data_IF_387192798763
#
_entry.id   IF_387192798763
#
_cell.length_a   1.000
_cell.length_b   1.000
_cell.length_c   1.000
_cell.angle_alpha   90.00
_cell.angle_beta   90.00
_cell.angle_gamma   90.00
#
_symmetry.space_group_name_H-M   'P 1'
#
loop_
_entity.id
_entity.type
_entity.pdbx_description
1 polymer ?
2 non-polymer ?
3 non-polymer ?
4 non-polymer ?
5 non-polymer ?
6 water ?
#
# COMPACT_ATOMS: atom_id res chain seq x y z
N UNK A 19 -18.80 -8.42 -2.13
CA UNK A 19 -18.99 -6.96 -2.41
C UNK A 19 -17.74 -6.28 -2.94
N UNK A 20 -16.57 -6.92 -2.78
CA UNK A 20 -15.25 -6.40 -3.19
C UNK A 20 -14.50 -7.46 -4.02
N UNK A 21 -15.13 -7.97 -5.08
CA UNK A 21 -14.54 -9.09 -5.84
C UNK A 21 -14.04 -8.59 -7.21
N UNK A 22 -14.65 -7.56 -7.80
CA UNK A 22 -14.28 -7.14 -9.19
C UNK A 22 -13.48 -5.83 -9.13
N UNK A 23 -12.43 -5.72 -9.94
CA UNK A 23 -11.70 -4.46 -10.19
C UNK A 23 -12.12 -3.88 -11.53
N UNK A 24 -12.48 -2.60 -11.51
CA UNK A 24 -12.88 -1.85 -12.71
C UNK A 24 -11.95 -0.66 -12.85
N UNK A 25 -11.87 -0.11 -14.07
CA UNK A 25 -11.15 1.17 -14.28
C UNK A 25 -11.88 2.26 -13.48
N UNK A 26 -11.15 2.98 -12.65
CA UNK A 26 -11.64 4.09 -11.82
C UNK A 26 -12.25 5.20 -12.71
N UNK A 27 -11.71 5.43 -13.90
CA UNK A 27 -12.14 6.56 -14.74
C UNK A 27 -13.43 6.21 -15.50
N UNK A 28 -13.70 4.96 -15.89
CA UNK A 28 -14.84 4.69 -16.80
C UNK A 28 -15.65 3.43 -16.44
N UNK A 29 -15.19 2.58 -15.53
CA UNK A 29 -15.96 1.40 -15.08
C UNK A 29 -15.71 0.14 -15.90
N UNK A 30 -14.82 0.20 -16.90
CA UNK A 30 -14.45 -1.02 -17.65
C UNK A 30 -14.04 -2.15 -16.70
N UNK A 31 -14.49 -3.38 -16.97
CA UNK A 31 -14.10 -4.59 -16.23
C UNK A 31 -12.63 -4.90 -16.45
N UNK A 32 -11.82 -4.99 -15.41
CA UNK A 32 -10.36 -5.21 -15.59
C UNK A 32 -9.93 -6.53 -14.96
N UNK A 33 -10.23 -6.78 -13.69
CA UNK A 33 -9.68 -7.96 -13.00
C UNK A 33 -10.54 -8.31 -11.79
N UNK A 34 -10.06 -9.20 -10.93
CA UNK A 34 -10.82 -9.77 -9.78
C UNK A 34 -9.82 -9.95 -8.65
N UNK A 35 -10.29 -9.85 -7.41
CA UNK A 35 -9.46 -10.09 -6.21
C UNK A 35 -8.86 -11.51 -6.30
N UNK A 36 -9.66 -12.47 -6.80
CA UNK A 36 -9.27 -13.89 -7.02
C UNK A 36 -8.03 -14.01 -7.91
N UNK A 37 -7.79 -13.07 -8.81
CA UNK A 37 -6.70 -13.12 -9.83
C UNK A 37 -5.45 -12.38 -9.35
N UNK A 38 -5.45 -11.88 -8.11
CA UNK A 38 -4.22 -11.28 -7.54
C UNK A 38 -3.15 -12.38 -7.48
N UNK A 39 -1.90 -12.00 -7.64
CA UNK A 39 -0.73 -12.92 -7.61
C UNK A 39 0.22 -12.45 -6.49
N UNK A 40 0.38 -13.21 -5.39
CA UNK A 40 1.33 -12.83 -4.34
C UNK A 40 2.75 -13.28 -4.72
N UNK A 45 1.63 -9.31 -3.09
CA UNK A 45 0.77 -8.80 -4.20
C UNK A 45 1.21 -7.38 -4.60
N UNK A 46 1.75 -6.58 -3.63
CA UNK A 46 1.93 -5.08 -3.68
C UNK A 46 3.39 -4.58 -3.70
N UNK A 47 3.81 -3.99 -4.82
CA UNK A 47 5.20 -3.54 -5.07
C UNK A 47 5.23 -2.03 -5.25
N UNK A 48 6.05 -1.32 -4.51
CA UNK A 48 6.17 0.15 -4.72
C UNK A 48 7.45 0.37 -5.54
N UNK A 49 7.31 0.96 -6.72
CA UNK A 49 8.41 1.14 -7.69
C UNK A 49 8.44 2.59 -8.20
N UNK A 50 9.58 3.01 -8.72
CA UNK A 50 9.79 4.35 -9.34
C UNK A 50 10.24 4.16 -10.78
N UNK A 51 9.72 5.01 -11.68
CA UNK A 51 10.23 5.08 -13.07
C UNK A 51 11.43 6.03 -13.10
N UNK A 52 12.12 6.17 -14.26
CA UNK A 52 13.30 7.02 -14.36
C UNK A 52 13.00 8.51 -14.14
N UNK A 53 11.74 8.93 -14.29
CA UNK A 53 11.24 10.30 -14.00
C UNK A 53 10.89 10.45 -12.51
N UNK A 54 11.17 9.44 -11.68
CA UNK A 54 11.02 9.48 -10.21
C UNK A 54 9.55 9.36 -9.80
N UNK A 55 8.65 9.04 -10.73
CA UNK A 55 7.22 8.86 -10.42
C UNK A 55 7.07 7.54 -9.68
N UNK A 56 6.28 7.55 -8.61
CA UNK A 56 6.06 6.35 -7.75
C UNK A 56 4.77 5.67 -8.21
N UNK A 57 4.81 4.36 -8.34
CA UNK A 57 3.63 3.52 -8.67
C UNK A 57 3.52 2.46 -7.59
N UNK A 58 2.31 2.33 -7.06
CA UNK A 58 1.94 1.24 -6.13
C UNK A 58 1.25 0.18 -7.00
N UNK A 59 1.97 -0.90 -7.25
CA UNK A 59 1.62 -1.90 -8.29
C UNK A 59 1.10 -3.14 -7.57
N UNK A 60 -0.04 -3.65 -8.04
CA UNK A 60 -0.61 -4.96 -7.66
C UNK A 60 -0.36 -5.89 -8.86
N UNK A 61 0.20 -7.05 -8.60
CA UNK A 61 0.43 -8.08 -9.64
C UNK A 61 -0.83 -8.95 -9.72
N UNK A 62 -1.26 -9.22 -10.94
CA UNK A 62 -2.39 -10.09 -11.28
C UNK A 62 -1.91 -11.16 -12.24
N UNK A 63 -2.39 -12.41 -12.05
CA UNK A 63 -2.18 -13.49 -13.03
C UNK A 63 -2.91 -13.18 -14.34
N UNK A 64 -4.03 -12.49 -14.29
CA UNK A 64 -5.01 -12.37 -15.39
C UNK A 64 -5.65 -10.98 -15.29
N UNK A 65 -5.99 -10.38 -16.43
CA UNK A 65 -6.72 -9.12 -16.57
C UNK A 65 -7.38 -9.16 -17.94
N UNK A 66 -8.43 -8.38 -18.13
CA UNK A 66 -9.19 -8.23 -19.38
C UNK A 66 -9.45 -6.72 -19.56
N UNK A 67 -9.98 -6.31 -20.70
CA UNK A 67 -10.51 -4.95 -20.91
C UNK A 67 -9.40 -3.92 -21.15
N UNK A 68 -8.16 -4.37 -21.30
CA UNK A 68 -6.97 -3.53 -21.54
C UNK A 68 -6.72 -3.47 -23.04
N UNK A 69 -5.89 -2.52 -23.44
CA UNK A 69 -5.28 -2.46 -24.78
C UNK A 69 -3.77 -2.38 -24.54
N UNK A 70 -3.02 -3.40 -24.99
CA UNK A 70 -1.54 -3.47 -24.85
C UNK A 70 -0.94 -2.76 -26.04
N UNK A 71 -0.05 -1.82 -25.83
CA UNK A 71 0.43 -0.85 -26.84
C UNK A 71 1.92 -1.05 -27.01
N UNK A 72 2.36 -1.11 -28.27
CA UNK A 72 3.77 -1.26 -28.66
C UNK A 72 4.21 -2.71 -28.61
N UNK A 73 5.52 -2.91 -28.71
CA UNK A 73 6.19 -4.21 -28.50
C UNK A 73 6.87 -4.17 -27.14
N UNK A 74 7.13 -5.34 -26.53
CA UNK A 74 7.76 -5.40 -25.22
C UNK A 74 9.12 -4.70 -25.17
N UNK A 75 9.51 -4.22 -24.00
CA UNK A 75 10.83 -3.62 -23.71
C UNK A 75 11.35 -4.16 -22.39
N UNK A 76 12.64 -4.47 -22.32
CA UNK A 76 13.33 -4.85 -21.08
C UNK A 76 13.87 -3.64 -20.34
N UNK A 77 13.86 -2.45 -20.98
CA UNK A 77 14.49 -1.22 -20.45
C UNK A 77 13.85 -0.82 -19.10
N UNK A 78 14.64 -0.76 -18.04
CA UNK A 78 14.23 -0.30 -16.69
C UNK A 78 13.18 -1.26 -16.10
N UNK A 79 13.09 -2.49 -16.55
CA UNK A 79 12.10 -3.44 -16.00
C UNK A 79 12.28 -3.55 -14.48
N UNK A 80 11.16 -3.47 -13.75
CA UNK A 80 11.12 -3.62 -12.28
C UNK A 80 11.21 -5.09 -11.87
N UNK A 81 10.98 -6.02 -12.79
CA UNK A 81 10.86 -7.46 -12.49
C UNK A 81 11.92 -8.19 -13.33
N UNK A 82 12.87 -8.83 -12.64
CA UNK A 82 14.05 -9.48 -13.21
C UNK A 82 13.60 -10.50 -14.25
N UNK A 83 14.11 -10.39 -15.49
CA UNK A 83 13.84 -11.36 -16.57
C UNK A 83 12.54 -11.08 -17.32
N UNK A 84 11.82 -9.99 -17.02
CA UNK A 84 10.56 -9.68 -17.73
C UNK A 84 10.72 -8.43 -18.59
N UNK A 85 10.06 -8.46 -19.75
CA UNK A 85 9.85 -7.30 -20.65
C UNK A 85 8.43 -6.79 -20.41
N UNK A 86 8.23 -5.48 -20.59
CA UNK A 86 6.92 -4.85 -20.33
C UNK A 86 6.34 -4.26 -21.61
N UNK A 87 5.02 -4.26 -21.68
CA UNK A 87 4.19 -3.50 -22.65
C UNK A 87 3.21 -2.65 -21.86
N UNK A 88 2.95 -1.42 -22.33
CA UNK A 88 2.00 -0.50 -21.71
C UNK A 88 0.59 -1.11 -21.83
N UNK A 89 -0.14 -1.14 -20.72
CA UNK A 89 -1.55 -1.56 -20.66
C UNK A 89 -2.39 -0.30 -20.44
N UNK A 90 -3.13 0.13 -21.47
CA UNK A 90 -4.22 1.12 -21.32
C UNK A 90 -5.53 0.43 -20.97
N UNK A 91 -6.40 1.15 -20.27
CA UNK A 91 -7.84 0.84 -20.25
C UNK A 91 -8.29 0.83 -21.71
N UNK A 92 -8.84 -0.31 -22.17
CA UNK A 92 -9.28 -0.46 -23.55
C UNK A 92 -10.46 0.41 -23.86
N UNK A 93 -11.19 0.89 -22.84
CA UNK A 93 -12.35 1.76 -23.03
C UNK A 93 -11.89 3.23 -23.11
N UNK A 94 -11.26 3.73 -22.07
CA UNK A 94 -11.04 5.21 -21.92
C UNK A 94 -9.59 5.57 -22.22
N UNK A 95 -8.69 4.60 -22.35
CA UNK A 95 -7.28 4.89 -22.71
C UNK A 95 -6.43 5.32 -21.51
N UNK A 96 -6.97 5.34 -20.30
CA UNK A 96 -6.24 5.70 -19.06
C UNK A 96 -5.11 4.69 -18.89
N UNK A 97 -3.94 5.12 -18.46
CA UNK A 97 -2.81 4.17 -18.28
C UNK A 97 -3.01 3.35 -16.99
N UNK A 98 -3.28 2.04 -17.08
CA UNK A 98 -3.61 1.22 -15.90
C UNK A 98 -2.40 0.45 -15.39
N UNK A 99 -1.34 0.31 -16.20
CA UNK A 99 -0.14 -0.44 -15.82
C UNK A 99 0.57 -1.06 -17.01
N UNK A 100 1.01 -2.30 -16.83
CA UNK A 100 1.90 -3.00 -17.78
C UNK A 100 1.59 -4.49 -17.76
N UNK A 101 1.78 -5.11 -18.92
CA UNK A 101 1.83 -6.58 -19.06
C UNK A 101 3.30 -6.97 -19.13
N UNK A 102 3.67 -7.99 -18.35
CA UNK A 102 5.05 -8.50 -18.27
C UNK A 102 5.09 -9.88 -18.93
N UNK A 103 6.09 -10.11 -19.76
CA UNK A 103 6.26 -11.36 -20.53
C UNK A 103 7.75 -11.69 -20.62
N UNK A 104 8.06 -12.89 -21.11
CA UNK A 104 9.42 -13.33 -21.44
C UNK A 104 10.19 -13.90 -20.27
N UNK A 105 9.56 -14.04 -19.09
CA UNK A 105 10.24 -14.54 -17.88
C UNK A 105 9.91 -16.00 -17.68
N UNK A 106 10.07 -16.49 -16.46
CA UNK A 106 9.83 -17.92 -16.09
C UNK A 106 9.09 -17.94 -14.75
N UNK A 107 8.13 -18.83 -14.60
CA UNK A 107 7.49 -19.12 -13.29
C UNK A 107 7.09 -17.82 -12.61
N UNK A 108 6.09 -17.06 -13.12
CA UNK A 108 5.38 -17.38 -14.36
C UNK A 108 5.96 -16.67 -15.60
N UNK A 109 5.60 -17.13 -16.81
CA UNK A 109 6.08 -16.51 -18.08
C UNK A 109 5.56 -15.07 -18.15
N UNK A 110 4.32 -14.83 -17.77
CA UNK A 110 3.60 -13.55 -17.96
C UNK A 110 2.80 -13.20 -16.71
N UNK A 111 2.50 -11.92 -16.54
CA UNK A 111 1.56 -11.39 -15.52
C UNK A 111 1.30 -9.94 -15.83
N UNK A 112 0.36 -9.34 -15.10
CA UNK A 112 0.02 -7.90 -15.17
C UNK A 112 0.45 -7.20 -13.90
N UNK A 113 1.03 -6.01 -14.06
CA UNK A 113 1.30 -5.07 -12.96
C UNK A 113 0.39 -3.88 -13.15
N UNK A 114 -0.66 -3.79 -12.33
CA UNK A 114 -1.69 -2.72 -12.44
C UNK A 114 -1.51 -1.72 -11.29
N UNK A 115 -1.69 -0.46 -11.63
CA UNK A 115 -1.63 0.67 -10.66
C UNK A 115 -2.90 0.68 -9.78
N UNK A 116 -2.74 0.36 -8.51
CA UNK A 116 -3.84 0.08 -7.56
C UNK A 116 -4.82 1.26 -7.55
N UNK A 117 -4.30 2.49 -7.45
CA UNK A 117 -5.12 3.71 -7.25
C UNK A 117 -5.82 4.13 -8.55
N UNK A 118 -5.59 3.43 -9.65
CA UNK A 118 -6.29 3.66 -10.95
C UNK A 118 -7.43 2.65 -11.15
N UNK A 119 -7.65 1.77 -10.16
CA UNK A 119 -8.75 0.78 -10.16
C UNK A 119 -9.75 1.12 -9.06
N UNK A 120 -10.94 0.56 -9.18
CA UNK A 120 -12.02 0.62 -8.19
C UNK A 120 -12.50 -0.82 -7.93
N UNK A 121 -12.73 -1.15 -6.66
CA UNK A 121 -13.10 -2.53 -6.24
C UNK A 121 -14.58 -2.56 -5.86
N UNK A 122 -15.31 -3.60 -6.27
CA UNK A 122 -16.73 -3.68 -5.95
C UNK A 122 -17.37 -5.03 -6.31
N UNK A 123 -18.70 -5.08 -6.12
CA UNK A 123 -19.46 -6.32 -6.25
C UNK A 123 -19.47 -6.93 -7.66
N UNK A 124 -19.71 -8.24 -7.71
CA UNK A 124 -19.79 -9.06 -8.94
C UNK A 124 -20.95 -8.54 -9.80
N UNK B 20 -1.31 14.51 15.54
CA UNK B 20 -1.54 16.00 15.67
C UNK B 20 -2.59 16.54 14.65
N UNK B 21 -2.94 15.85 13.57
CA UNK B 21 -3.92 16.44 12.62
C UNK B 21 -5.31 15.79 12.72
N UNK B 22 -6.36 16.63 12.54
CA UNK B 22 -7.76 16.13 12.57
C UNK B 22 -8.43 16.27 11.21
N UNK B 23 -9.44 15.47 10.99
CA UNK B 23 -10.39 15.49 9.85
C UNK B 23 -11.73 16.01 10.34
N UNK B 24 -12.18 17.08 9.71
CA UNK B 24 -13.45 17.76 10.03
C UNK B 24 -14.40 17.53 8.87
N UNK B 25 -15.69 17.64 9.12
CA UNK B 25 -16.73 17.73 8.07
C UNK B 25 -16.43 18.93 7.19
N UNK B 26 -16.31 18.71 5.89
CA UNK B 26 -16.03 19.81 4.92
C UNK B 26 -17.17 20.83 4.94
N UNK B 27 -18.39 20.40 5.20
CA UNK B 27 -19.59 21.29 5.07
C UNK B 27 -19.74 22.17 6.32
N UNK B 28 -19.45 21.71 7.53
CA UNK B 28 -19.82 22.49 8.75
C UNK B 28 -18.65 22.59 9.76
N UNK B 29 -17.57 21.82 9.55
CA UNK B 29 -16.34 21.96 10.36
C UNK B 29 -16.33 21.11 11.61
N UNK B 30 -17.37 20.36 11.89
CA UNK B 30 -17.38 19.47 13.07
C UNK B 30 -16.19 18.50 13.02
N UNK B 31 -15.50 18.28 14.14
CA UNK B 31 -14.41 17.31 14.27
C UNK B 31 -14.98 15.90 14.12
N UNK B 32 -14.40 15.10 13.24
CA UNK B 32 -14.92 13.74 12.92
C UNK B 32 -13.89 12.68 13.30
N UNK B 33 -12.64 12.81 12.87
CA UNK B 33 -11.62 11.80 13.15
C UNK B 33 -10.24 12.44 13.18
N UNK B 34 -9.21 11.61 13.27
CA UNK B 34 -7.82 12.07 13.51
C UNK B 34 -6.92 11.23 12.63
N UNK B 35 -5.82 11.81 12.16
CA UNK B 35 -4.82 11.09 11.35
C UNK B 35 -4.30 9.90 12.18
N UNK B 36 -4.15 10.06 13.50
CA UNK B 36 -3.66 8.98 14.41
C UNK B 36 -4.55 7.72 14.30
N UNK B 37 -5.81 7.87 13.90
CA UNK B 37 -6.80 6.78 13.85
C UNK B 37 -6.88 6.13 12.48
N UNK B 38 -6.02 6.53 11.52
CA UNK B 38 -6.03 5.91 10.19
C UNK B 38 -5.72 4.42 10.36
N UNK B 39 -6.42 3.58 9.63
CA UNK B 39 -6.40 2.10 9.80
C UNK B 39 -6.10 1.45 8.46
N UNK B 40 -4.94 0.77 8.27
CA UNK B 40 -4.64 0.14 6.98
C UNK B 40 -5.39 -1.20 6.76
N UNK B 41 -6.68 -1.16 6.46
CA UNK B 41 -7.48 -2.38 6.17
C UNK B 41 -6.95 -3.02 4.88
N UNK B 42 -6.69 -4.33 4.91
CA UNK B 42 -6.11 -5.07 3.78
C UNK B 42 -4.79 -4.49 3.34
N UNK B 43 -4.05 -3.81 4.23
CA UNK B 43 -2.75 -3.22 3.89
C UNK B 43 -2.83 -1.76 3.46
N UNK B 44 -4.01 -1.16 3.31
CA UNK B 44 -4.12 0.24 2.82
C UNK B 44 -5.18 1.01 3.59
N UNK B 45 -4.96 2.29 3.95
CA UNK B 45 -6.04 3.11 4.55
C UNK B 45 -6.98 3.61 3.44
N UNK B 46 -6.49 3.79 2.22
CA UNK B 46 -7.32 4.29 1.08
C UNK B 46 -7.90 3.13 0.26
N UNK B 47 -9.21 3.08 0.05
CA UNK B 47 -9.86 2.09 -0.84
C UNK B 47 -10.71 2.87 -1.85
N UNK B 48 -10.48 2.69 -3.14
CA UNK B 48 -11.41 3.17 -4.19
C UNK B 48 -12.37 2.02 -4.50
N UNK B 49 -13.68 2.28 -4.33
CA UNK B 49 -14.74 1.24 -4.34
C UNK B 49 -15.90 1.76 -5.20
N UNK B 50 -16.72 0.85 -5.72
CA UNK B 50 -17.97 1.19 -6.42
C UNK B 50 -19.11 0.42 -5.76
N UNK B 51 -20.28 1.02 -5.74
CA UNK B 51 -21.52 0.40 -5.18
C UNK B 51 -22.22 -0.33 -6.33
N UNK B 52 -23.30 -1.08 -6.05
CA UNK B 52 -24.01 -1.81 -7.08
C UNK B 52 -24.64 -0.91 -8.17
N UNK B 53 -24.86 0.38 -7.88
CA UNK B 53 -25.35 1.37 -8.87
C UNK B 53 -24.18 1.91 -9.72
N UNK B 54 -22.94 1.51 -9.43
CA UNK B 54 -21.75 1.90 -10.20
C UNK B 54 -21.25 3.28 -9.77
N UNK B 55 -21.69 3.82 -8.64
CA UNK B 55 -21.14 5.08 -8.09
C UNK B 55 -19.78 4.77 -7.45
N UNK B 56 -18.76 5.56 -7.77
CA UNK B 56 -17.37 5.36 -7.28
C UNK B 56 -17.11 6.28 -6.09
N UNK B 57 -16.56 5.75 -5.00
CA UNK B 57 -16.14 6.51 -3.80
C UNK B 57 -14.68 6.23 -3.48
N UNK B 58 -13.97 7.24 -3.03
CA UNK B 58 -12.60 7.05 -2.46
C UNK B 58 -12.74 7.11 -0.93
N UNK B 59 -12.54 5.99 -0.28
CA UNK B 59 -12.77 5.81 1.17
C UNK B 59 -11.43 5.74 1.89
N UNK B 60 -11.30 6.42 3.03
CA UNK B 60 -10.17 6.30 3.99
C UNK B 60 -10.70 5.65 5.26
N UNK B 61 -10.04 4.59 5.73
CA UNK B 61 -10.47 3.78 6.90
C UNK B 61 -9.86 4.38 8.14
N UNK B 62 -10.69 4.54 9.17
CA UNK B 62 -10.32 5.07 10.50
C UNK B 62 -10.87 4.11 11.56
N UNK B 63 -10.13 3.84 12.62
CA UNK B 63 -10.53 2.96 13.74
C UNK B 63 -11.78 3.52 14.41
N UNK B 64 -11.79 4.84 14.69
CA UNK B 64 -12.82 5.49 15.51
C UNK B 64 -13.19 6.81 14.82
N UNK B 65 -14.32 7.37 15.22
CA UNK B 65 -14.83 8.68 14.77
C UNK B 65 -15.71 9.22 15.88
N UNK B 66 -16.01 10.53 15.81
CA UNK B 66 -16.98 11.18 16.67
C UNK B 66 -17.80 12.13 15.80
N UNK B 67 -18.94 12.57 16.32
CA UNK B 67 -19.72 13.64 15.72
C UNK B 67 -20.59 13.16 14.58
N UNK B 68 -20.64 11.83 14.33
CA UNK B 68 -21.46 11.27 13.23
C UNK B 68 -22.82 10.82 13.81
N UNK B 69 -23.76 10.52 12.93
CA UNK B 69 -25.03 9.86 13.25
C UNK B 69 -25.12 8.67 12.33
N UNK B 70 -25.16 7.46 12.87
CA UNK B 70 -25.29 6.20 12.11
C UNK B 70 -26.77 5.91 11.96
N UNK B 71 -27.21 5.57 10.76
CA UNK B 71 -28.66 5.37 10.47
C UNK B 71 -28.86 3.93 10.02
N UNK B 72 -29.88 3.24 10.53
CA UNK B 72 -30.36 1.96 9.98
C UNK B 72 -29.74 0.79 10.71
N UNK B 73 -30.35 -0.39 10.55
CA UNK B 73 -29.79 -1.67 11.03
C UNK B 73 -28.57 -1.97 10.16
N UNK B 74 -27.50 -2.58 10.73
CA UNK B 74 -26.36 -2.98 9.91
C UNK B 74 -26.80 -3.96 8.81
N UNK B 75 -26.14 -3.89 7.64
CA UNK B 75 -26.39 -4.82 6.50
C UNK B 75 -25.06 -5.41 6.04
N UNK B 76 -25.01 -6.72 5.78
CA UNK B 76 -23.84 -7.38 5.18
C UNK B 76 -23.86 -7.27 3.66
N UNK B 77 -25.02 -6.93 3.09
CA UNK B 77 -25.27 -6.93 1.61
C UNK B 77 -24.31 -5.95 0.93
N UNK B 78 -23.53 -6.44 -0.01
CA UNK B 78 -22.62 -5.63 -0.87
C UNK B 78 -21.51 -4.99 -0.05
N UNK B 79 -21.24 -5.49 1.16
CA UNK B 79 -20.16 -4.92 2.00
C UNK B 79 -18.85 -4.90 1.22
N UNK B 80 -18.14 -3.79 1.26
CA UNK B 80 -16.81 -3.63 0.64
C UNK B 80 -15.74 -4.37 1.44
N UNK B 81 -16.00 -4.68 2.70
CA UNK B 81 -15.00 -5.32 3.59
C UNK B 81 -15.57 -6.65 4.07
N UNK B 82 -14.95 -7.74 3.61
CA UNK B 82 -15.33 -9.14 3.89
C UNK B 82 -15.49 -9.33 5.40
N UNK B 83 -16.65 -9.82 5.85
CA UNK B 83 -16.93 -10.19 7.25
C UNK B 83 -17.41 -9.01 8.07
N UNK B 84 -17.72 -7.89 7.43
CA UNK B 84 -18.29 -6.71 8.13
C UNK B 84 -19.67 -6.40 7.56
N UNK B 85 -20.56 -5.96 8.46
CA UNK B 85 -21.85 -5.30 8.14
C UNK B 85 -21.66 -3.77 8.21
N UNK B 86 -22.44 -3.02 7.45
CA UNK B 86 -22.27 -1.55 7.34
C UNK B 86 -23.54 -0.83 7.75
N UNK B 87 -23.37 0.40 8.27
CA UNK B 87 -24.44 1.38 8.53
C UNK B 87 -24.01 2.73 7.93
N UNK B 88 -24.94 3.51 7.41
CA UNK B 88 -24.67 4.82 6.79
C UNK B 88 -24.27 5.79 7.90
N UNK B 89 -23.20 6.53 7.71
CA UNK B 89 -22.69 7.54 8.67
C UNK B 89 -22.88 8.96 8.10
N UNK B 90 -23.73 9.76 8.73
CA UNK B 90 -23.92 11.20 8.44
C UNK B 90 -23.16 12.05 9.45
N UNK B 91 -22.81 13.30 9.07
CA UNK B 91 -22.40 14.32 10.04
C UNK B 91 -23.60 14.53 10.98
N UNK B 92 -23.40 14.37 12.29
CA UNK B 92 -24.48 14.56 13.25
C UNK B 92 -24.90 16.02 13.34
N UNK B 93 -24.01 16.93 12.94
CA UNK B 93 -24.25 18.39 13.02
C UNK B 93 -25.02 18.86 11.78
N UNK B 94 -24.58 18.52 10.55
CA UNK B 94 -25.16 19.11 9.32
C UNK B 94 -25.87 18.08 8.44
N UNK B 95 -25.72 16.78 8.70
CA UNK B 95 -26.36 15.74 7.89
C UNK B 95 -25.59 15.36 6.63
N UNK B 96 -24.43 15.97 6.30
CA UNK B 96 -23.62 15.58 5.11
C UNK B 96 -23.27 14.07 5.19
N UNK B 97 -23.39 13.34 4.08
CA UNK B 97 -23.08 11.88 4.06
C UNK B 97 -21.56 11.69 4.07
N UNK B 98 -20.97 11.26 5.19
CA UNK B 98 -19.49 11.23 5.31
C UNK B 98 -18.95 9.83 5.04
N UNK B 99 -19.78 8.79 5.06
CA UNK B 99 -19.30 7.41 4.79
C UNK B 99 -20.17 6.36 5.48
N UNK B 100 -19.51 5.35 6.05
CA UNK B 100 -20.12 4.16 6.64
C UNK B 100 -19.34 3.70 7.89
N UNK B 101 -20.07 3.09 8.82
CA UNK B 101 -19.51 2.35 9.97
C UNK B 101 -19.60 0.84 9.68
N UNK B 102 -18.56 0.09 9.98
CA UNK B 102 -18.41 -1.36 9.77
C UNK B 102 -18.34 -2.02 11.15
N UNK B 103 -19.05 -3.13 11.31
CA UNK B 103 -19.13 -3.89 12.57
C UNK B 103 -19.22 -5.40 12.29
N UNK B 104 -19.02 -6.20 13.33
CA UNK B 104 -19.31 -7.65 13.40
C UNK B 104 -18.16 -8.50 12.88
N UNK B 105 -16.99 -7.91 12.66
CA UNK B 105 -15.78 -8.63 12.24
C UNK B 105 -14.91 -8.95 13.43
N UNK B 106 -13.65 -9.30 13.17
CA UNK B 106 -12.59 -9.52 14.19
C UNK B 106 -11.32 -8.80 13.72
N UNK B 107 -10.55 -8.23 14.64
CA UNK B 107 -9.20 -7.67 14.36
C UNK B 107 -9.27 -6.77 13.12
N UNK B 108 -9.93 -5.60 13.17
CA UNK B 108 -10.71 -5.15 14.33
C UNK B 108 -12.21 -5.47 14.24
N UNK B 109 -12.94 -5.41 15.34
CA UNK B 109 -14.40 -5.67 15.39
C UNK B 109 -15.11 -4.60 14.58
N UNK B 110 -14.71 -3.32 14.70
CA UNK B 110 -15.42 -2.19 14.04
C UNK B 110 -14.42 -1.16 13.48
N UNK B 111 -14.87 -0.36 12.53
CA UNK B 111 -14.10 0.75 11.93
C UNK B 111 -15.01 1.56 11.02
N UNK B 112 -14.53 2.72 10.60
CA UNK B 112 -15.22 3.64 9.68
C UNK B 112 -14.52 3.66 8.32
N UNK B 113 -15.33 3.72 7.28
CA UNK B 113 -14.92 4.08 5.92
C UNK B 113 -15.49 5.43 5.58
N UNK B 114 -14.65 6.46 5.58
CA UNK B 114 -15.08 7.87 5.40
C UNK B 114 -14.65 8.34 4.02
N UNK B 115 -15.52 9.08 3.35
CA UNK B 115 -15.29 9.64 1.99
C UNK B 115 -14.29 10.79 2.11
N UNK B 116 -13.08 10.60 1.54
CA UNK B 116 -11.96 11.53 1.75
C UNK B 116 -12.37 12.94 1.28
N UNK B 117 -13.07 13.03 0.13
CA UNK B 117 -13.44 14.31 -0.53
C UNK B 117 -14.45 15.11 0.30
N UNK B 118 -15.05 14.51 1.32
CA UNK B 118 -16.09 15.14 2.17
C UNK B 118 -15.53 15.55 3.53
N UNK B 119 -14.22 15.34 3.72
CA UNK B 119 -13.50 15.75 4.94
C UNK B 119 -12.51 16.88 4.60
N UNK B 120 -12.15 17.67 5.61
CA UNK B 120 -11.08 18.67 5.54
C UNK B 120 -10.05 18.35 6.63
N UNK B 121 -8.79 18.21 6.27
CA UNK B 121 -7.73 17.90 7.24
C UNK B 121 -7.10 19.21 7.69
N UNK B 122 -6.81 19.32 8.97
CA UNK B 122 -6.15 20.51 9.54
C UNK B 122 -5.66 20.27 10.95
N UNK B 123 -4.98 21.27 11.54
CA UNK B 123 -4.41 21.12 12.89
C UNK B 123 -5.52 21.07 13.95
N UNK B 124 -5.21 20.43 15.08
CA UNK B 124 -6.12 20.14 16.21
C UNK B 124 -6.85 21.40 16.68
N UNK C 18 16.88 -4.32 -13.55
CA UNK C 18 17.20 -3.12 -14.38
C UNK C 18 16.65 -1.86 -13.70
N UNK C 19 15.33 -1.74 -13.59
CA UNK C 19 14.69 -0.62 -12.88
C UNK C 19 14.67 -0.84 -11.39
N UNK C 20 15.51 -1.72 -10.84
CA UNK C 20 15.49 -2.11 -9.40
C UNK C 20 16.90 -1.97 -8.76
N UNK C 21 17.60 -0.87 -8.97
CA UNK C 21 19.01 -0.71 -8.57
C UNK C 21 19.15 0.23 -7.35
N UNK C 22 18.24 1.19 -7.18
CA UNK C 22 18.26 2.18 -6.07
C UNK C 22 17.09 1.85 -5.14
N UNK C 23 17.33 1.86 -3.82
CA UNK C 23 16.32 1.52 -2.76
C UNK C 23 15.96 2.81 -2.03
N UNK C 24 14.65 3.09 -1.93
CA UNK C 24 14.13 4.38 -1.40
C UNK C 24 13.08 4.08 -0.37
N UNK C 25 12.78 5.02 0.51
CA UNK C 25 11.62 4.94 1.44
C UNK C 25 10.33 4.83 0.62
N UNK C 26 9.53 3.80 0.90
CA UNK C 26 8.20 3.58 0.27
C UNK C 26 7.26 4.74 0.57
N UNK C 27 7.37 5.40 1.72
CA UNK C 27 6.39 6.45 2.11
C UNK C 27 6.71 7.79 1.42
N UNK C 28 7.98 8.15 1.23
CA UNK C 28 8.31 9.55 0.82
C UNK C 28 9.35 9.60 -0.32
N UNK C 29 10.00 8.48 -0.65
CA UNK C 29 10.98 8.38 -1.74
C UNK C 29 12.39 8.80 -1.38
N UNK C 30 12.70 9.16 -0.12
CA UNK C 30 14.09 9.39 0.34
C UNK C 30 15.03 8.26 -0.15
N UNK C 31 16.17 8.62 -0.75
CA UNK C 31 17.15 7.65 -1.26
C UNK C 31 17.86 7.05 -0.05
N UNK C 32 17.97 5.72 -0.01
CA UNK C 32 18.53 5.03 1.19
C UNK C 32 19.79 4.24 0.80
N UNK C 33 19.72 3.36 -0.19
CA UNK C 33 20.87 2.53 -0.55
C UNK C 33 20.78 2.11 -2.02
N UNK C 34 21.75 1.29 -2.46
CA UNK C 34 21.89 0.86 -3.87
C UNK C 34 22.37 -0.58 -3.90
N UNK C 35 22.08 -1.24 -5.02
CA UNK C 35 22.39 -2.67 -5.27
C UNK C 35 23.88 -2.93 -5.01
N UNK C 36 24.77 -2.00 -5.38
CA UNK C 36 26.24 -2.08 -5.17
C UNK C 36 26.58 -2.36 -3.71
N UNK C 37 25.76 -1.90 -2.77
CA UNK C 37 26.04 -1.98 -1.30
C UNK C 37 25.37 -3.20 -0.68
N UNK C 38 24.67 -4.01 -1.46
CA UNK C 38 24.01 -5.23 -0.97
C UNK C 38 25.11 -6.16 -0.44
N UNK C 39 24.74 -6.95 0.56
CA UNK C 39 25.51 -8.14 1.00
C UNK C 39 24.65 -9.39 0.79
N UNK C 40 25.03 -10.33 -0.13
CA UNK C 40 24.36 -11.63 -0.20
C UNK C 40 24.71 -12.57 0.96
N UNK C 46 17.64 -11.36 -0.18
CA UNK C 46 16.67 -11.21 0.94
C UNK C 46 16.89 -12.33 1.96
N UNK C 47 16.92 -12.02 3.25
CA UNK C 47 16.85 -13.01 4.37
C UNK C 47 15.43 -12.97 4.95
N UNK C 48 14.78 -14.15 5.03
CA UNK C 48 13.46 -14.35 5.71
C UNK C 48 13.72 -14.55 7.21
N UNK C 49 13.15 -13.67 8.04
CA UNK C 49 13.31 -13.70 9.51
C UNK C 49 11.91 -13.56 10.13
N UNK C 50 11.79 -13.93 11.41
CA UNK C 50 10.54 -13.81 12.20
C UNK C 50 10.85 -12.94 13.41
N UNK C 51 9.96 -11.99 13.72
CA UNK C 51 10.03 -11.19 14.98
C UNK C 51 9.51 -12.08 16.11
N UNK C 52 9.59 -11.62 17.38
CA UNK C 52 9.14 -12.43 18.51
C UNK C 52 7.64 -12.74 18.49
N UNK C 53 6.83 -11.99 17.72
CA UNK C 53 5.38 -12.27 17.50
C UNK C 53 5.19 -13.34 16.41
N UNK C 54 6.28 -13.80 15.78
CA UNK C 54 6.24 -14.80 14.69
C UNK C 54 5.76 -14.18 13.37
N UNK C 55 5.74 -12.85 13.24
CA UNK C 55 5.51 -12.19 11.93
C UNK C 55 6.76 -12.41 11.07
N UNK C 56 6.58 -12.73 9.79
CA UNK C 56 7.69 -12.90 8.80
C UNK C 56 8.05 -11.55 8.15
N UNK C 57 9.34 -11.24 8.07
CA UNK C 57 9.89 -10.09 7.33
C UNK C 57 10.93 -10.62 6.32
N UNK C 58 11.00 -9.96 5.17
CA UNK C 58 12.12 -10.06 4.22
C UNK C 58 13.07 -8.89 4.53
N UNK C 59 14.27 -9.21 5.00
CA UNK C 59 15.32 -8.20 5.32
C UNK C 59 16.36 -8.21 4.20
N UNK C 60 16.73 -7.02 3.71
CA UNK C 60 17.89 -6.81 2.81
C UNK C 60 19.04 -6.20 3.62
N UNK C 61 20.22 -6.80 3.59
CA UNK C 61 21.42 -6.30 4.32
C UNK C 61 22.30 -5.50 3.36
N UNK C 62 22.67 -4.29 3.80
CA UNK C 62 23.53 -3.35 3.04
C UNK C 62 24.74 -2.96 3.89
N UNK C 63 25.92 -2.90 3.27
CA UNK C 63 27.18 -2.47 3.92
C UNK C 63 27.07 -0.97 4.25
N UNK C 64 26.40 -0.17 3.40
CA UNK C 64 26.31 1.30 3.59
C UNK C 64 24.89 1.76 3.29
N UNK C 65 24.46 2.86 3.89
CA UNK C 65 23.15 3.49 3.64
C UNK C 65 23.28 4.99 3.94
N UNK C 66 22.33 5.76 3.45
CA UNK C 66 22.24 7.23 3.68
C UNK C 66 20.78 7.54 3.95
N UNK C 67 20.49 8.74 4.43
CA UNK C 67 19.11 9.23 4.51
C UNK C 67 18.37 8.73 5.71
N UNK C 68 19.02 7.98 6.60
CA UNK C 68 18.34 7.38 7.79
C UNK C 68 18.65 8.23 9.03
N UNK C 69 17.94 7.96 10.13
CA UNK C 69 18.23 8.52 11.46
C UNK C 69 18.25 7.32 12.40
N UNK C 70 19.38 7.04 13.04
CA UNK C 70 19.52 5.88 13.97
C UNK C 70 19.16 6.39 15.35
N UNK C 71 18.24 5.74 16.06
CA UNK C 71 17.72 6.29 17.34
C UNK C 71 17.93 5.24 18.43
N UNK C 72 18.19 5.68 19.67
CA UNK C 72 18.28 4.83 20.86
C UNK C 72 19.67 4.22 21.04
N UNK C 73 19.83 3.39 22.06
CA UNK C 73 21.08 2.66 22.39
C UNK C 73 20.97 1.24 21.87
N UNK C 74 22.10 0.59 21.50
CA UNK C 74 22.04 -0.73 20.88
C UNK C 74 21.38 -1.76 21.81
N UNK C 75 20.74 -2.77 21.22
CA UNK C 75 20.12 -3.90 21.95
C UNK C 75 20.53 -5.23 21.28
N UNK C 76 20.83 -6.25 22.08
CA UNK C 76 21.07 -7.62 21.62
C UNK C 76 19.77 -8.42 21.52
N UNK C 77 18.65 -7.87 22.03
CA UNK C 77 17.35 -8.57 22.21
C UNK C 77 16.89 -9.17 20.88
N UNK C 78 16.78 -10.50 20.79
CA UNK C 78 16.23 -11.23 19.63
C UNK C 78 16.99 -10.88 18.34
N UNK C 79 18.27 -10.55 18.44
CA UNK C 79 19.05 -10.16 17.23
C UNK C 79 18.97 -11.31 16.22
N UNK C 80 18.70 -10.99 14.96
CA UNK C 80 18.63 -11.99 13.88
C UNK C 80 20.04 -12.40 13.45
N UNK C 81 21.07 -11.60 13.79
CA UNK C 81 22.43 -11.83 13.27
C UNK C 81 23.37 -12.03 14.46
N UNK C 82 23.88 -13.25 14.59
CA UNK C 82 24.73 -13.74 15.70
C UNK C 82 25.90 -12.77 15.89
N UNK C 83 26.07 -12.27 17.12
CA UNK C 83 27.18 -11.37 17.50
C UNK C 83 26.95 -9.90 17.11
N UNK C 84 25.74 -9.52 16.71
CA UNK C 84 25.42 -8.09 16.42
C UNK C 84 24.35 -7.58 17.40
N UNK C 85 24.52 -6.34 17.87
CA UNK C 85 23.45 -5.52 18.53
C UNK C 85 22.81 -4.59 17.50
N UNK C 86 21.54 -4.20 17.70
CA UNK C 86 20.79 -3.37 16.72
C UNK C 86 20.33 -2.05 17.35
N UNK C 87 20.19 -1.04 16.49
CA UNK C 87 19.54 0.28 16.76
C UNK C 87 18.49 0.52 15.68
N UNK C 88 17.40 1.18 16.02
CA UNK C 88 16.29 1.49 15.08
C UNK C 88 16.79 2.47 14.02
N UNK C 89 16.51 2.16 12.75
CA UNK C 89 16.78 3.04 11.59
C UNK C 89 15.45 3.60 11.08
N UNK C 90 15.24 4.89 11.27
CA UNK C 90 14.10 5.64 10.67
C UNK C 90 14.54 6.31 9.36
N UNK C 91 13.59 6.52 8.46
CA UNK C 91 13.76 7.43 7.31
C UNK C 91 14.01 8.82 7.91
N UNK C 92 15.13 9.45 7.57
CA UNK C 92 15.44 10.84 7.96
C UNK C 92 14.43 11.85 7.42
N UNK C 93 13.74 11.54 6.34
CA UNK C 93 12.83 12.52 5.67
C UNK C 93 11.46 12.46 6.31
N UNK C 94 10.88 11.26 6.49
CA UNK C 94 9.46 11.13 6.90
C UNK C 94 9.33 10.45 8.26
N UNK C 95 10.37 9.82 8.78
CA UNK C 95 10.29 9.17 10.12
C UNK C 95 9.79 7.73 10.05
N UNK C 96 9.42 7.20 8.88
CA UNK C 96 8.97 5.79 8.73
C UNK C 96 10.05 4.82 9.24
N UNK C 97 9.65 3.75 9.94
CA UNK C 97 10.58 2.70 10.42
C UNK C 97 11.05 1.80 9.25
N UNK C 98 12.31 1.93 8.80
CA UNK C 98 12.77 1.20 7.60
C UNK C 98 13.56 -0.06 7.97
N UNK C 99 14.05 -0.16 9.20
CA UNK C 99 14.83 -1.33 9.64
C UNK C 99 15.75 -0.99 10.81
N UNK C 100 16.97 -1.52 10.76
CA UNK C 100 17.93 -1.48 11.90
C UNK C 100 19.36 -1.32 11.38
N UNK C 101 20.19 -0.72 12.19
CA UNK C 101 21.66 -0.72 12.04
C UNK C 101 22.20 -1.75 13.02
N UNK C 102 23.14 -2.57 12.57
CA UNK C 102 23.77 -3.65 13.35
C UNK C 102 25.24 -3.28 13.56
N UNK C 103 25.74 -3.54 14.77
CA UNK C 103 27.11 -3.16 15.19
C UNK C 103 27.66 -4.22 16.15
N UNK C 104 28.97 -4.18 16.36
CA UNK C 104 29.69 -4.91 17.42
C UNK C 104 30.13 -6.29 16.95
N UNK C 105 29.97 -6.62 15.67
CA UNK C 105 30.41 -7.91 15.12
C UNK C 105 31.78 -7.79 14.47
N UNK C 106 32.13 -8.78 13.64
CA UNK C 106 33.38 -8.80 12.82
C UNK C 106 33.02 -9.25 11.40
N UNK C 107 33.67 -8.67 10.39
CA UNK C 107 33.58 -9.13 8.98
C UNK C 107 32.11 -9.32 8.61
N UNK C 108 31.30 -8.26 8.48
CA UNK C 108 31.71 -6.88 8.78
C UNK C 108 31.35 -6.42 10.21
N UNK C 109 31.97 -5.34 10.69
CA UNK C 109 31.72 -4.77 12.05
C UNK C 109 30.27 -4.31 12.12
N UNK C 110 29.80 -3.63 11.08
CA UNK C 110 28.48 -2.96 11.05
C UNK C 110 27.81 -3.18 9.69
N UNK C 111 26.50 -3.05 9.66
CA UNK C 111 25.70 -3.10 8.42
C UNK C 111 24.28 -2.68 8.76
N UNK C 112 23.49 -2.48 7.71
CA UNK C 112 22.06 -2.10 7.80
C UNK C 112 21.19 -3.26 7.34
N UNK C 113 20.17 -3.58 8.13
CA UNK C 113 19.14 -4.59 7.84
C UNK C 113 17.84 -3.86 7.63
N UNK C 114 17.41 -3.70 6.38
CA UNK C 114 16.23 -2.87 6.00
C UNK C 114 15.10 -3.81 5.57
N UNK C 115 13.88 -3.44 5.95
CA UNK C 115 12.65 -4.24 5.67
C UNK C 115 12.26 -4.02 4.21
N UNK C 116 12.23 -5.10 3.42
CA UNK C 116 11.80 -5.11 1.99
C UNK C 116 10.46 -4.36 1.84
N UNK C 117 9.49 -4.61 2.72
CA UNK C 117 8.09 -4.10 2.60
C UNK C 117 8.02 -2.60 2.90
N UNK C 118 9.12 -2.01 3.38
CA UNK C 118 9.18 -0.55 3.71
C UNK C 118 9.96 0.21 2.64
N UNK C 119 10.47 -0.48 1.63
CA UNK C 119 11.32 0.13 0.58
C UNK C 119 10.59 0.11 -0.77
N UNK C 120 11.04 0.98 -1.67
CA UNK C 120 10.63 1.06 -3.09
C UNK C 120 11.88 1.05 -3.96
N UNK C 121 11.78 0.49 -5.16
CA UNK C 121 12.96 0.23 -6.02
C UNK C 121 12.82 1.05 -7.29
N UNK C 122 13.93 1.64 -7.74
CA UNK C 122 14.00 2.37 -9.01
C UNK C 122 15.33 2.20 -9.73
N UNK C 123 15.41 2.63 -10.99
CA UNK C 123 16.68 2.65 -11.71
C UNK C 123 17.63 3.72 -11.14
N UNK C 124 18.93 3.57 -11.41
CA UNK C 124 19.97 4.61 -11.20
C UNK C 124 19.62 5.87 -12.01
X LIG D 1 -11.13 3.33 -18.31
X LIG E 1 8.80 -1.00 -15.72
X LIG E 1 7.56 -0.53 -16.41
X LIG E 1 7.50 0.91 -16.89
X LIG E 1 8.85 1.61 -16.91
X LIG E 1 7.83 4.11 -17.28
X LIG E 1 8.96 -2.18 -15.43
X LIG E 1 10.44 2.05 -15.15
X LIG E 1 8.83 3.07 -17.26
X LIG E 1 6.67 4.04 -16.50
X LIG E 1 5.69 5.02 -16.58
X LIG E 1 5.86 6.10 -17.42
X LIG E 1 7.02 6.21 -18.17
X LIG E 1 8.00 5.21 -18.15
X LIG E 1 9.23 5.34 -19.00
X LIG E 1 9.86 4.00 -19.25
X LIG E 1 10.11 3.34 -17.92
X LIG E 1 9.69 1.27 -15.69
X LIG E 1 9.74 -0.06 -15.35
X LIG F 1 -8.02 -0.05 -4.38
X LIG F 1 -7.85 1.40 -3.88
X LIG F 1 -8.68 -0.06 -5.78
X LIG F 1 -6.66 -0.71 -4.48
X LIG F 1 -8.90 -0.86 -3.42
X LIG G 1 -21.15 18.55 9.05
X LIG H 1 -20.70 -0.81 1.36
X LIG H 1 -21.43 0.40 1.86
X LIG H 1 -22.74 0.67 1.14
X LIG H 1 -22.59 0.62 -0.38
X LIG H 1 -24.38 2.14 -1.38
X LIG H 1 -19.84 -1.38 2.00
X LIG H 1 -21.86 -1.04 -1.97
X LIG H 1 -23.94 0.82 -1.00
X LIG H 1 -23.53 3.26 -1.22
X LIG H 1 -23.98 4.53 -1.54
X LIG H 1 -25.27 4.72 -2.00
X LIG H 1 -26.11 3.63 -2.14
X LIG H 1 -25.70 2.34 -1.83
X LIG H 1 -26.67 1.20 -1.94
X LIG H 1 -26.03 -0.15 -1.88
X LIG H 1 -24.90 -0.27 -0.89
X LIG H 1 -21.85 -0.64 -0.82
X LIG H 1 -21.05 -1.26 0.11
X LIG I 1 10.51 8.41 4.19
X LIG J 1 16.43 -7.78 15.12
X LIG J 1 15.91 -6.41 14.81
X LIG J 1 14.75 -6.03 15.73
X LIG J 1 13.65 -7.07 15.65
X LIG J 1 11.27 -6.42 16.14
X LIG J 1 17.58 -8.12 14.88
X LIG J 1 13.46 -9.38 16.23
X LIG J 1 12.54 -6.78 16.61
X LIG J 1 10.91 -6.60 14.80
X LIG J 1 9.68 -6.19 14.34
X LIG J 1 8.76 -5.60 15.21
X LIG J 1 9.11 -5.41 16.53
X LIG J 1 10.35 -5.82 17.02
X LIG J 1 10.73 -5.60 18.45
X LIG J 1 11.67 -6.69 18.91
X LIG J 1 12.89 -6.80 18.03
X LIG J 1 14.19 -8.46 15.88
X LIG J 1 15.54 -8.67 15.69
#
# INVERSE_FOLDING_TARGET
>A
AMPLDAGGQNSTQMVLAPGASIFRCRQCGQTISRRDWLLPMGGDHEHVVFNPAGMIFRVWCFSLAQGLRLIGAPSGEFSWFKGYDWTIALCGQCGSHLGWHYEGGSQPQTFFGLIKDRLAEGPAD
>B
AMPLDAGGQNSTQMVLAPGASIFRCRQCGQTISRRDWLLPMGGDHEHVVFNPAGMIFRVWCFSLAQGLRLIGAPSGEFSWFKGYDWTIALCGQCGSHLGWHYEGGSQPQTFFGLIKDRLAEGPAD
>C
AMPLDAGGQNSTQMVLAPGASIFRCRQCGQTISRRDWLLPMGGDHEHVVFNPAGMIFRVWCFSLAQGLRLIGAPSGEFSWFKGYDWTIALCGQCGSHLGWHYEGGSQPQTFFGLIKDRLAEGPAD
>D hetero
1 ZN ZN
>E hetero
1 A1IW7 C1 C2 C3 C4 C5 O1 O2 N1 C6 C7 C8 C9 C10 C11 C12 C13 C14 N2
>F hetero
1 PO4 P O1 O2 O3 O4
>G hetero
1 ZN ZN
>H hetero
1 A1I4Q C1 C2 C3 C4 C5 O1 O2 N1 C6 C7 C8 C9 C10 C11 C12 C13 C14 N2
>I hetero
1 ZN ZN
>J hetero
1 A1I4Q C1 C2 C3 C4 C5 O1 O2 N1 C6 C7 C8 C9 C10 C11 C12 C13 C14 N2
#
